data_IF_823380409244
#
_entry.id   IF_823380409244
#
_cell.length_a   1.000
_cell.length_b   1.000
_cell.length_c   1.000
_cell.angle_alpha   90.00
_cell.angle_beta   90.00
_cell.angle_gamma   90.00
#
_symmetry.space_group_name_H-M   'P 1'
#
loop_
_entity.id
_entity.type
_entity.pdbx_description
1 polymer ?
#
# COMPACT_ATOMS: atom_id res chain seq x y z
N UNK A 1 -16.16 7.18 -15.51
CA UNK A 1 -17.31 6.78 -14.18
C UNK A 1 -16.65 8.33 -13.51
N UNK A 2 -17.62 8.99 -12.47
CA UNK A 2 -16.80 9.69 -11.92
C UNK A 2 -16.91 9.26 -10.37
N UNK A 3 -15.80 8.94 -9.53
CA UNK A 3 -15.81 8.19 -8.73
C UNK A 3 -15.72 8.97 -7.17
N UNK A 4 -16.09 10.52 -6.92
CA UNK A 4 -16.19 10.66 -6.46
C UNK A 4 -15.37 11.53 -5.22
N UNK A 5 -14.08 11.91 -5.98
CA UNK A 5 -12.75 11.82 -5.13
C UNK A 5 -11.92 13.49 -5.12
N UNK A 6 -12.48 14.05 -6.09
CA UNK A 6 -12.21 15.28 -6.33
C UNK A 6 -12.24 15.90 -5.16
N UNK A 7 -11.35 16.96 -4.37
CA UNK A 7 -11.25 17.76 -3.47
C UNK A 7 -11.08 16.88 -2.23
N UNK A 8 -11.05 15.48 -2.33
CA UNK A 8 -10.85 14.52 -0.64
C UNK A 8 -9.18 14.61 -1.02
N UNK A 9 -8.67 14.10 0.68
CA UNK A 9 -7.38 14.05 1.27
C UNK A 9 -6.81 12.57 1.24
N UNK A 10 -5.76 11.98 0.49
CA UNK A 10 -5.29 10.79 0.45
C UNK A 10 -4.01 11.13 1.44
N UNK A 11 -3.38 10.00 2.32
CA UNK A 11 -2.20 9.68 2.39
C UNK A 11 -1.55 8.22 2.16
N UNK A 12 -0.95 8.57 1.24
CA UNK A 12 0.08 7.54 0.90
C UNK A 12 1.01 7.04 1.23
N UNK A 13 1.35 6.24 2.07
CA UNK A 13 2.55 5.70 2.61
C UNK A 13 3.44 4.63 1.49
N UNK A 14 5.00 5.13 1.91
CA UNK A 14 5.67 4.59 0.56
C UNK A 14 5.42 5.63 -1.00
N UNK A 15 4.53 6.74 -0.88
CA UNK A 15 4.52 6.98 -2.28
C UNK A 15 5.31 7.23 -3.03
N UNK A 16 6.52 7.46 -2.42
CA UNK A 16 8.19 7.68 -3.30
C UNK A 16 8.06 7.13 -4.62
N UNK A 17 7.51 5.80 -4.60
CA UNK A 17 8.20 5.06 -5.73
C UNK A 17 7.27 3.50 -5.89
N UNK A 18 7.31 3.19 -6.94
CA UNK A 18 7.03 1.87 -7.49
C UNK A 18 5.66 1.83 -7.06
N UNK A 19 4.44 0.85 -6.59
CA UNK A 19 3.22 0.84 -6.07
C UNK A 19 2.49 1.89 -5.46
N UNK A 20 3.40 2.48 -4.52
CA UNK A 20 2.95 3.35 -3.86
C UNK A 20 2.83 5.30 -4.94
N UNK A 21 3.51 5.10 -5.60
CA UNK A 21 4.21 7.01 -6.33
C UNK A 21 2.71 6.34 -7.39
N UNK A 22 2.37 5.00 -7.96
CA UNK A 22 1.55 4.91 -9.13
C UNK A 22 -0.05 5.01 -8.65
N UNK A 23 -0.43 4.40 -7.09
CA UNK A 23 -1.58 4.88 -6.24
C UNK A 23 -1.71 6.57 -6.15
N UNK A 24 -0.69 7.08 -5.62
CA UNK A 24 -0.64 8.32 -5.56
C UNK A 24 -0.92 9.63 -6.87
N UNK A 25 -0.39 8.70 -8.03
CA UNK A 25 -0.52 9.51 -9.21
C UNK A 25 -2.00 9.00 -10.29
N UNK A 26 -2.40 8.26 -9.22
CA UNK A 26 -4.05 7.51 -9.79
C UNK A 26 -4.90 8.24 -8.57
N UNK A 27 -4.82 9.05 -7.47
CA UNK A 27 -5.45 9.59 -6.79
C UNK A 27 -5.41 11.18 -7.14
N UNK A 28 -4.22 11.50 -7.62
CA UNK A 28 -3.99 12.89 -7.93
C UNK A 28 -4.87 13.29 -9.75
N UNK A 29 -5.26 12.29 -10.34
CA UNK A 29 -5.95 12.12 -11.23
C UNK A 29 -7.48 12.46 -11.25
N UNK A 30 -7.75 12.13 -10.57
CA UNK A 30 -9.04 12.23 -9.74
C UNK A 30 -9.56 13.22 -8.65
N UNK A 31 -8.30 14.39 -8.91
CA UNK A 31 -8.21 15.52 -8.20
C UNK A 31 -8.66 15.62 -7.18
N UNK A 32 -8.05 14.71 -6.25
CA UNK A 32 -7.44 13.97 -4.70
C UNK A 32 -6.23 15.15 -4.55
N UNK A 33 -6.37 15.81 -3.35
CA UNK A 33 -5.26 16.57 -2.84
C UNK A 33 -4.16 14.62 -2.34
N UNK A 34 -3.13 15.07 -1.91
CA UNK A 34 -2.23 13.83 -1.72
C UNK A 34 -0.75 14.36 -0.79
N UNK A 35 -0.95 13.63 0.38
CA UNK A 35 0.07 13.52 1.45
C UNK A 35 0.99 11.89 1.09
N UNK A 36 1.88 12.13 0.43
CA UNK A 36 3.03 11.00 0.55
C UNK A 36 4.43 11.36 1.47
N UNK A 37 4.87 10.26 1.84
CA UNK A 37 5.82 9.48 2.52
C UNK A 37 6.81 8.69 2.25
N UNK A 38 8.15 9.21 2.60
CA UNK A 38 9.47 7.94 2.25
C UNK A 38 10.60 8.12 2.63
N UNK A 39 11.38 7.30 2.41
CA UNK A 39 12.64 7.38 3.24
C UNK A 39 13.95 8.57 2.22
N UNK A 40 13.25 9.05 0.87
CA UNK A 40 14.65 9.15 0.04
C UNK A 40 14.02 10.23 -0.82
N UNK A 41 14.47 11.43 -0.36
CA UNK A 41 14.08 12.77 -0.87
C UNK A 41 14.22 13.34 -1.81
N UNK A 42 15.02 12.32 -2.81
CA UNK A 42 15.05 12.60 -3.99
C UNK A 42 14.15 11.91 -5.02
N UNK A 43 13.00 10.82 -4.90
CA UNK A 43 12.14 9.76 -4.84
C UNK A 43 11.19 10.60 -4.51
N UNK A 44 11.21 11.61 -3.63
CA UNK A 44 9.83 12.03 -3.20
C UNK A 44 9.38 13.44 -3.53
N UNK A 45 10.48 14.13 -4.05
CA UNK A 45 10.54 15.35 -5.38
C UNK A 45 10.02 14.42 -6.17
N UNK A 46 10.66 13.92 -7.40
CA UNK A 46 10.17 13.33 -8.09
C UNK A 46 8.84 12.78 -8.49
N UNK A 47 8.79 12.28 -7.37
CA UNK A 47 6.57 11.95 -7.08
C UNK A 47 6.17 13.27 -7.07
N UNK A 48 6.05 14.48 -6.17
CA UNK A 48 5.48 15.50 -6.27
C UNK A 48 5.36 16.23 -7.23
N UNK A 49 6.68 16.15 -8.16
CA UNK A 49 6.03 17.12 -9.52
C UNK A 49 5.56 16.38 -10.21
N UNK A 50 4.93 15.22 -10.52
CA UNK A 50 4.50 14.28 -11.31
C UNK A 50 3.09 14.49 -10.72
N UNK A 51 2.91 14.49 -9.50
CA UNK A 51 1.16 14.45 -8.91
C UNK A 51 1.14 16.41 -9.24
N UNK A 52 2.04 17.05 -8.50
CA UNK A 52 1.78 18.62 -9.05
C UNK A 52 1.02 19.19 -10.61
N UNK A 53 1.95 18.34 -11.29
CA UNK A 53 1.32 18.74 -12.95
C UNK A 53 0.12 18.08 -12.96
N UNK A 54 -0.49 17.54 -12.40
CA UNK A 54 -2.31 17.32 -12.48
C UNK A 54 -2.82 18.13 -11.92
N UNK A 55 -2.19 19.28 -11.30
CA UNK A 55 -3.13 20.78 -10.35
C UNK A 55 -3.72 20.62 -8.95
N UNK A 56 -3.44 19.75 -8.79
CA UNK A 56 -4.10 18.91 -7.40
C UNK A 56 -2.76 19.50 -6.11
N UNK A 57 -2.82 19.68 -4.92
CA UNK A 57 -1.74 20.09 -3.89
C UNK A 57 -1.47 18.64 -3.33
N UNK A 58 0.24 18.49 -3.30
CA UNK A 58 0.57 17.86 -2.69
C UNK A 58 1.73 17.97 -1.21
N UNK A 59 1.77 16.97 -0.38
CA UNK A 59 2.46 17.60 0.87
C UNK A 59 3.56 16.48 0.44
N UNK A 60 4.95 16.33 0.76
CA UNK A 60 5.85 15.20 0.81
C UNK A 60 6.41 15.26 2.60
N UNK A 61 6.69 14.19 2.80
CA UNK A 61 7.31 13.90 4.25
C UNK A 61 7.87 12.90 4.18
N UNK A 62 9.56 13.36 4.39
CA UNK A 62 10.87 12.55 4.85
C UNK A 62 10.17 11.60 6.12
N UNK A 63 10.18 10.45 5.96
CA UNK A 63 9.72 9.40 6.86
C UNK A 63 10.48 8.08 6.93
N UNK A 64 10.77 7.33 7.83
CA UNK A 64 10.73 6.17 8.55
C UNK A 64 9.66 5.75 9.36
N UNK A 65 8.44 4.76 9.14
CA UNK A 65 7.74 5.00 9.55
C UNK A 65 7.62 3.47 10.70
N UNK A 66 9.25 2.71 10.19
CA UNK A 66 9.15 1.85 11.46
C UNK A 66 9.39 2.41 12.48
N UNK A 67 9.42 3.42 12.98
CA UNK A 67 9.72 4.23 14.19
C UNK A 67 8.82 4.80 14.88
N UNK A 68 8.24 3.79 16.19
CA UNK A 68 6.67 4.24 16.44
C UNK A 68 6.29 6.07 16.21
N UNK A 69 6.87 6.88 16.74
CA UNK A 69 6.63 8.28 16.72
C UNK A 69 6.32 8.78 15.55
N UNK A 70 6.97 8.16 14.55
CA UNK A 70 6.91 8.88 13.81
C UNK A 70 5.51 9.34 12.06
N UNK A 71 4.22 7.98 12.46
CA UNK A 71 3.47 8.29 12.64
C UNK A 71 2.22 8.59 12.97
N UNK A 72 2.68 9.61 13.87
CA UNK A 72 1.95 10.89 14.31
C UNK A 72 2.20 11.73 13.76
N UNK A 73 3.53 12.54 13.08
CA UNK A 73 4.09 13.21 12.84
C UNK A 73 3.38 13.02 11.09
N UNK A 74 3.22 12.20 10.59
CA UNK A 74 2.94 12.28 9.25
C UNK A 74 1.59 12.58 8.92
N UNK A 75 1.04 11.91 10.32
CA UNK A 75 -0.83 12.26 9.86
C UNK A 75 -1.26 13.65 10.31
N UNK A 76 -0.46 13.99 11.66
CA UNK A 76 -0.47 15.43 12.07
C UNK A 76 -0.13 16.52 10.98
N UNK A 77 0.99 16.19 10.61
CA UNK A 77 1.43 16.80 9.17
C UNK A 77 0.11 17.24 8.24
N UNK A 78 -0.38 16.35 7.66
CA UNK A 78 -1.13 15.96 6.85
C UNK A 78 -2.57 16.46 7.13
N UNK A 79 -2.70 16.61 8.22
CA UNK A 79 -4.21 17.28 8.99
C UNK A 79 -3.60 18.82 9.08
N UNK A 80 -2.98 19.28 9.80
CA UNK A 80 -2.02 20.88 9.83
C UNK A 80 -2.39 21.14 7.77
N UNK A 81 -1.57 20.50 7.21
CA UNK A 81 -1.70 20.85 5.61
C UNK A 81 -3.32 21.02 5.09
N UNK A 82 -3.90 19.68 5.69
CA UNK A 82 -5.17 20.25 4.40
C UNK A 82 -6.45 19.71 5.15
N UNK A 83 -6.43 19.96 7.09
CA UNK A 83 -7.45 20.00 7.56
C UNK A 83 -8.49 18.89 7.33
N UNK A 84 -8.02 17.88 6.81
CA UNK A 84 -8.81 16.60 6.36
C UNK A 84 -7.65 15.61 6.33
N UNK A 85 -8.87 14.07 6.38
CA UNK A 85 -7.69 12.78 5.91
C UNK A 85 -8.81 11.64 5.68
N UNK A 86 -9.41 11.81 4.10
CA UNK A 86 -10.38 11.00 3.70
C UNK A 86 -9.72 9.84 3.26
N UNK A 87 -8.63 9.55 3.04
CA UNK A 87 -8.68 8.15 2.05
C UNK A 87 -6.63 7.65 3.21
N UNK A 88 -6.75 6.60 3.61
CA UNK A 88 -5.45 6.33 4.51
C UNK A 88 -5.16 5.14 3.22
N UNK A 89 -3.70 5.56 2.54
CA UNK A 89 -3.30 4.04 1.96
C UNK A 89 -2.06 3.11 3.04
N UNK A 90 -1.89 2.56 3.46
CA UNK A 90 -1.00 1.64 3.98
C UNK A 90 -0.02 0.93 2.89
N UNK A 91 0.91 1.26 2.26
CA UNK A 91 1.60 0.95 1.01
C UNK A 91 3.09 0.11 1.49
N UNK A 92 3.13 1.20 2.77
CA UNK A 92 4.88 0.89 2.89
C UNK A 92 5.61 -0.63 3.41
N UNK A 93 5.98 -0.98 3.07
CA UNK A 93 6.56 -2.78 2.87
C UNK A 93 7.40 -3.08 2.12
N UNK A 94 7.79 -4.70 2.59
CA UNK A 94 8.88 -4.94 1.81
C UNK A 94 9.67 -6.06 2.23
N UNK A 95 10.57 -7.18 1.91
CA UNK A 95 11.77 -8.22 2.13
C UNK A 95 12.74 -8.31 2.55
N UNK A 96 12.74 -8.65 3.51
CA UNK A 96 14.35 -8.51 4.41
C UNK A 96 14.66 -9.55 5.21
N UNK A 97 16.02 -10.02 5.35
CA UNK A 97 16.30 -10.73 6.23
C UNK A 97 16.83 -12.09 5.55
N UNK A 98 16.59 -13.48 6.51
CA UNK A 98 16.78 -14.60 6.28
C UNK A 98 15.34 -15.06 5.57
N UNK A 99 14.85 -15.31 3.95
CA UNK A 99 13.58 -15.58 3.73
C UNK A 99 13.27 -16.94 4.32
N UNK A 100 13.55 -17.66 5.34
CA UNK A 100 13.58 -19.60 5.33
C UNK A 100 13.37 -19.69 6.79
N UNK A 101 13.17 -20.59 7.48
CA UNK A 101 12.65 -20.91 8.65
C UNK A 101 13.88 -20.54 9.44
N UNK A 102 15.01 -20.32 9.26
CA UNK A 102 16.13 -20.66 10.13
C UNK A 102 16.41 -18.32 10.40
N UNK A 103 15.16 -17.89 9.86
CA UNK A 103 14.83 -16.53 10.27
C UNK A 103 14.94 -16.29 11.90
N UNK A 104 15.95 -14.92 12.13
CA UNK A 104 16.11 -14.73 13.86
C UNK A 104 15.19 -13.53 14.57
N UNK A 105 15.02 -13.63 15.57
CA UNK A 105 13.99 -13.09 16.25
C UNK A 105 14.11 -11.19 15.44
N UNK A 106 15.06 -10.90 15.36
CA UNK A 106 15.76 -9.48 14.88
C UNK A 106 14.84 -9.52 13.57
N UNK A 107 15.39 -10.52 12.57
CA UNK A 107 14.27 -10.61 11.28
C UNK A 107 12.85 -10.06 11.52
N UNK A 108 12.71 -10.86 12.12
CA UNK A 108 10.58 -11.09 12.68
C UNK A 108 10.57 -9.76 13.20
N UNK A 109 11.28 -9.44 14.00
CA UNK A 109 10.75 -7.94 14.62
C UNK A 109 10.80 -6.91 13.48
N UNK A 110 12.00 -7.21 12.68
CA UNK A 110 12.02 -5.73 11.44
C UNK A 110 11.13 -5.58 10.55
N UNK A 111 10.13 -6.95 9.98
CA UNK A 111 9.66 -7.12 9.00
C UNK A 111 8.34 -7.24 9.83
N UNK A 112 7.94 -7.67 10.96
CA UNK A 112 6.45 -6.76 11.34
C UNK A 112 6.78 -5.51 12.12
N UNK A 113 7.49 -4.49 12.32
CA UNK A 113 7.70 -3.28 12.36
C UNK A 113 7.42 -2.70 11.24
N UNK A 114 7.80 -3.31 9.91
CA UNK A 114 8.35 -2.49 8.71
C UNK A 114 6.84 -3.14 7.72
N UNK A 115 6.39 -3.95 7.86
CA UNK A 115 4.95 -4.60 6.60
C UNK A 115 3.64 -4.33 7.93
N UNK A 116 4.07 -4.50 9.20
CA UNK A 116 2.10 -4.69 9.68
C UNK A 116 2.60 -3.33 11.04
N UNK A 117 3.35 -3.13 11.75
CA UNK A 117 3.10 -2.57 13.31
C UNK A 117 2.80 -1.02 12.55
N UNK A 118 3.73 -0.70 11.28
CA UNK A 118 3.86 0.86 10.96
C UNK A 118 2.14 0.85 10.39
N UNK A 119 1.23 0.20 9.41
CA UNK A 119 0.33 0.00 9.20
C UNK A 119 -0.84 0.41 10.03
N UNK A 120 -0.38 -0.42 11.32
CA UNK A 120 -1.50 -0.33 12.74
C UNK A 120 -1.14 0.71 13.61
N UNK A 121 -0.35 1.47 13.21
CA UNK A 121 -0.11 2.59 14.22
C UNK A 121 -0.42 3.67 13.71
N UNK A 122 -0.28 3.83 12.10
CA UNK A 122 -1.06 4.97 11.48
C UNK A 122 -2.18 4.85 11.06
N UNK A 123 -3.30 3.53 10.95
CA UNK A 123 -4.38 3.14 11.17
C UNK A 123 -5.40 3.76 12.12
N UNK A 124 -4.73 3.19 13.41
CA UNK A 124 -5.14 3.31 15.11
C UNK A 124 -5.16 5.46 14.84
N UNK A 125 -4.79 5.61 14.27
CA UNK A 125 -4.84 7.16 14.50
C UNK A 125 -5.38 8.11 13.67
N UNK A 126 -5.45 7.66 12.69
CA UNK A 126 -6.49 7.45 11.28
C UNK A 126 -7.81 7.81 11.86
N UNK A 127 -8.45 6.64 12.53
CA UNK A 127 -9.33 6.35 12.98
C UNK A 127 -10.22 6.92 13.36
N UNK A 128 -10.24 7.84 14.44
CA UNK A 128 -10.50 8.72 15.13
C UNK A 128 -10.86 10.27 14.58
N UNK A 129 -10.42 10.21 13.81
CA UNK A 129 -9.91 12.02 12.63
C UNK A 129 -11.47 11.26 11.78
N UNK A 130 -11.01 10.07 10.95
CA UNK A 130 -12.31 9.18 10.45
C UNK A 130 -13.35 9.74 10.75
N UNK A 131 -13.74 9.17 12.20
CA UNK A 131 -14.80 8.97 12.36
C UNK A 131 -15.33 10.78 13.27
N UNK A 132 -15.20 11.54 13.74
CA UNK A 132 -15.08 12.92 13.31
C UNK A 132 -15.14 13.74 12.75
N UNK A 133 -15.09 12.80 10.74
CA UNK A 133 -15.79 13.77 9.61
C UNK A 133 -16.49 13.25 9.23
N UNK A 134 -17.38 11.75 9.56
CA UNK A 134 -18.04 10.96 9.45
C UNK A 134 -18.24 9.87 7.81
N UNK A 135 -16.69 9.48 8.33
CA UNK A 135 -16.41 8.33 7.53
C UNK A 135 -15.02 8.60 7.06
N UNK A 136 -14.71 7.48 5.96
CA UNK A 136 -13.58 7.75 5.75
C UNK A 136 -13.10 6.10 5.07
N UNK A 137 -11.70 5.68 3.79
CA UNK A 137 -11.56 4.60 3.45
C UNK A 137 -10.03 4.38 3.77
N UNK A 138 -9.79 2.73 4.16
CA UNK A 138 -8.65 2.40 4.70
C UNK A 138 -8.02 1.55 3.62
N UNK A 139 -6.75 1.00 3.02
CA UNK A 139 -6.59 0.29 2.18
C UNK A 139 -4.92 -0.42 2.20
N UNK A 140 -5.22 -1.49 2.57
CA UNK A 140 -4.10 -1.52 2.78
C UNK A 140 -3.52 -3.10 1.89
N UNK A 141 -2.14 -2.58 1.56
CA UNK A 141 -1.40 -3.46 0.32
C UNK A 141 -0.86 -4.48 0.71
N UNK A 142 -1.26 -5.18 0.71
CA UNK A 142 -0.79 -6.64 1.16
C UNK A 142 0.21 -7.25 0.27
N UNK A 143 0.04 -8.74 -0.20
CA UNK A 143 0.25 -9.21 -1.21
C UNK A 143 -0.27 -10.55 -1.46
N UNK A 144 -0.44 -11.49 -2.56
CA UNK A 144 -0.51 -12.74 -2.98
C UNK A 144 -0.22 -13.72 -1.47
N UNK A 145 1.24 -13.33 -1.45
CA UNK A 145 1.66 -14.07 -0.38
C UNK A 145 1.29 -14.14 1.32
N UNK A 146 0.30 -13.36 1.07
CA UNK A 146 0.04 -13.34 2.75
C UNK A 146 -1.58 -14.07 2.57
N UNK A 147 -1.99 -14.88 1.37
CA UNK A 147 -3.21 -15.84 1.34
C UNK A 147 -2.71 -17.32 0.71
N UNK A 148 -1.38 -17.33 0.26
CA UNK A 148 -0.73 -18.35 -0.04
C UNK A 148 0.89 -18.10 0.22
N UNK A 149 1.94 -20.02 0.18
CA UNK A 149 3.29 -19.80 0.56
C UNK A 149 3.84 -19.05 -1.23
N UNK A 150 5.17 -19.28 -0.82
CA UNK A 150 5.70 -18.73 -1.99
C UNK A 150 7.15 -17.46 -1.49
N UNK A 151 6.87 -16.80 -0.64
CA UNK A 151 7.39 -15.44 -0.19
C UNK A 151 8.39 -16.15 0.79
N UNK A 152 9.07 -15.10 1.68
CA UNK A 152 9.89 -15.55 2.32
C UNK A 152 8.94 -15.60 3.78
N UNK A 153 9.63 -16.17 4.95
CA UNK A 153 8.75 -17.11 5.59
C UNK A 153 8.15 -15.95 6.40
N UNK A 154 8.76 -14.62 7.29
CA UNK A 154 8.54 -13.51 7.68
C UNK A 154 7.64 -12.70 7.18
N UNK A 155 8.08 -12.45 5.94
CA UNK A 155 7.12 -11.77 4.78
C UNK A 155 5.69 -12.10 4.32
N UNK A 156 5.52 -13.29 4.40
CA UNK A 156 4.16 -14.27 4.60
C UNK A 156 3.51 -14.42 5.59
N UNK A 157 3.79 -14.06 6.81
CA UNK A 157 3.04 -13.90 7.62
C UNK A 157 2.68 -12.31 8.12
N UNK A 158 3.48 -11.77 8.03
CA UNK A 158 3.25 -10.11 8.08
C UNK A 158 2.24 -9.81 7.05
N UNK A 159 2.07 -10.45 5.50
CA UNK A 159 1.20 -9.73 4.97
C UNK A 159 -0.51 -10.44 5.09
N UNK A 160 -0.53 -11.59 6.08
CA UNK A 160 -1.41 -12.49 6.41
C UNK A 160 -1.89 -11.78 7.79
N UNK A 161 -0.99 -11.43 8.54
CA UNK A 161 -1.53 -10.61 10.26
C UNK A 161 -2.17 -8.91 9.08
N UNK A 162 -1.19 -8.68 8.07
CA UNK A 162 -2.25 -7.24 7.82
C UNK A 162 -3.58 -7.73 7.19
N UNK A 163 -3.71 -8.83 6.54
CA UNK A 163 -5.18 -9.04 5.81
C UNK A 163 -6.30 -9.82 6.69
N UNK A 164 -5.75 -10.04 8.14
CA UNK A 164 -6.29 -10.60 8.72
C UNK A 164 -7.09 -9.02 10.17
N UNK A 165 -6.04 -8.43 10.42
CA UNK A 165 -6.30 -7.09 10.78
C UNK A 165 -6.99 -6.38 10.05
N UNK A 166 -7.10 -6.00 8.34
CA UNK A 166 -8.29 -5.06 7.96
C UNK A 166 -9.63 -5.66 7.54
N UNK A 167 -9.53 -7.16 7.73
CA UNK A 167 -10.93 -7.42 8.03
C UNK A 167 -11.81 -8.03 9.27
N UNK A 168 -10.79 -7.80 10.36
CA UNK A 168 -11.55 -7.34 11.74
C UNK A 168 -11.90 -5.70 12.07
N UNK A 169 -11.10 -4.93 11.23
CA UNK A 169 -11.54 -3.72 11.15
C UNK A 169 -12.87 -3.21 10.58
N UNK A 170 -13.05 -3.44 9.09
CA UNK A 170 -13.57 -3.48 7.97
C UNK A 170 -15.30 -3.60 9.45
N UNK A 171 -15.37 -4.80 9.99
CA UNK A 171 -16.58 -5.01 10.72
C UNK A 171 -16.81 -4.23 11.65
N UNK A 172 -15.67 -3.67 12.47
CA UNK A 172 -15.69 -2.60 13.70
C UNK A 172 -15.69 -1.24 13.12
N UNK A 173 -15.59 -0.96 12.36
CA UNK A 173 -16.00 0.01 11.63
C UNK A 173 -17.07 0.88 10.42
N UNK A 174 -17.65 -0.57 10.42
CA UNK A 174 -19.11 -0.07 9.18
C UNK A 174 -19.62 0.93 9.70
N UNK A 175 -19.95 0.69 10.45
CA UNK A 175 -20.97 1.86 11.31
C UNK A 175 -21.15 3.13 11.76
N UNK A 176 -19.35 3.31 11.55
CA UNK A 176 -18.73 4.42 11.20
C UNK A 176 -18.50 5.01 9.69
N UNK A 177 -19.05 4.57 9.01
CA UNK A 177 -18.66 4.52 7.53
C UNK A 177 -17.48 4.69 6.85
N UNK A 178 -16.44 4.09 7.74
CA UNK A 178 -15.49 3.47 7.47
C UNK A 178 -14.66 2.24 7.34
N UNK A 179 -14.44 2.19 5.44
CA UNK A 179 -14.46 0.78 5.11
C UNK A 179 -13.08 0.81 4.86
N UNK A 180 -12.88 -0.13 5.23
CA UNK A 180 -11.17 -1.22 5.27
C UNK A 180 -11.10 -2.41 4.12
N UNK A 181 -10.33 -2.05 3.30
CA UNK A 181 -10.53 -3.17 2.13
C UNK A 181 -8.55 -3.29 2.26
N UNK A 182 -8.28 -4.37 1.81
CA UNK A 182 -6.66 -4.99 1.50
C UNK A 182 -6.78 -5.35 0.12
N UNK A 183 -5.85 -4.58 -0.65
CA UNK A 183 -5.24 -5.09 -1.85
C UNK A 183 -4.08 -6.04 -2.17
N UNK A 184 -4.06 -6.88 -2.61
CA UNK A 184 -3.14 -8.57 -2.76
C UNK A 184 -2.21 -8.39 -4.38
N UNK A 185 -0.75 -7.58 -4.10
CA UNK A 185 -0.71 -7.62 -5.49
C UNK A 185 -0.15 -9.34 -5.53
N UNK A 186 0.27 -9.67 -7.00
CA UNK A 186 1.47 -10.39 -7.24
C UNK A 186 2.77 -9.46 -7.87
N UNK A 187 3.45 -10.16 -8.42
CA UNK A 187 4.75 -9.82 -8.82
C UNK A 187 4.70 -8.78 -9.83
N UNK A 188 5.24 -7.87 -9.25
CA UNK A 188 5.31 -6.47 -9.33
C UNK A 188 6.76 -5.55 -10.18
N UNK A 189 6.76 -5.78 -11.18
CA UNK A 189 8.24 -4.72 -11.69
C UNK A 189 8.25 -3.43 -11.70
N UNK A 190 9.22 -2.49 -10.94
CA UNK A 190 9.62 -1.37 -11.19
C UNK A 190 10.83 -1.27 -10.75
N UNK A 191 11.27 0.38 -11.11
CA UNK A 191 12.73 0.64 -11.24
C UNK A 191 13.26 0.89 -10.03
N UNK A 192 14.30 0.02 -9.16
CA UNK A 192 14.57 0.17 -8.08
C UNK A 192 13.94 -1.15 -6.92
N UNK A 193 13.00 -1.79 -7.57
CA UNK A 193 12.58 -2.92 -6.99
C UNK A 193 12.76 -4.04 -7.18
N UNK A 194 12.90 -4.90 -6.11
CA UNK A 194 13.13 -6.28 -5.70
C UNK A 194 13.16 -7.10 -7.27
N UNK A 195 12.38 -6.97 -7.60
CA UNK A 195 12.30 -8.01 -9.43
C UNK A 195 13.02 -7.24 -9.80
N UNK A 196 13.86 -6.02 -9.96
CA UNK A 196 14.45 -5.57 -11.29
C UNK A 196 15.79 -6.16 -10.49
N UNK A 197 16.20 -6.18 -9.12
CA UNK A 197 17.83 -6.13 -9.07
C UNK A 197 17.95 -7.75 -8.99
N UNK A 198 16.34 -9.05 -8.86
CA UNK A 198 16.95 -9.83 -9.25
C UNK A 198 16.77 -10.23 -10.86
N UNK A 199 16.47 -9.76 -11.41
CA UNK A 199 16.43 -9.78 -12.24
C UNK A 199 17.95 -9.51 -13.64
N UNK A 200 18.49 -8.09 -12.66
CA UNK A 200 19.70 -8.01 -13.01
C UNK A 200 20.53 -9.20 -12.39
N UNK A 201 20.59 -9.94 -11.51
CA UNK A 201 21.48 -10.65 -11.05
C UNK A 201 21.66 -11.87 -11.03
N UNK A 202 20.03 -12.48 -11.53
CA UNK A 202 19.52 -13.91 -12.36
C UNK A 202 19.11 -13.82 -13.14
N UNK A 203 18.78 -12.90 -14.60
CA UNK A 203 18.21 -13.10 -15.44
C UNK A 203 17.38 -14.25 -16.13
N UNK A 204 18.38 -15.29 -16.28
CA UNK A 204 17.87 -16.68 -16.57
C UNK A 204 16.73 -17.68 -15.39
N UNK A 205 17.50 -17.38 -14.17
CA UNK A 205 16.28 -17.71 -13.18
C UNK A 205 14.82 -17.22 -12.84
N UNK A 206 14.93 -16.05 -13.38
CA UNK A 206 13.79 -14.87 -13.54
C UNK A 206 12.91 -15.38 -14.63
N UNK A 207 13.69 -15.26 -15.61
CA UNK A 207 13.29 -16.03 -17.18
C UNK A 207 11.93 -17.23 -16.82
N UNK A 208 12.86 -17.92 -16.09
CA UNK A 208 12.19 -19.00 -15.95
C UNK A 208 11.09 -19.22 -14.72
N UNK A 209 10.94 -18.40 -13.95
CA UNK A 209 10.19 -18.09 -12.53
C UNK A 209 8.62 -17.26 -13.49
N UNK A 210 9.34 -16.74 -14.33
CA UNK A 210 8.02 -16.06 -15.29
C UNK A 210 7.34 -16.99 -16.30
N UNK A 211 8.01 -17.76 -16.57
CA UNK A 211 7.90 -18.70 -17.43
C UNK A 211 6.68 -19.47 -16.88
N UNK A 212 6.72 -20.38 -15.81
CA UNK A 212 6.29 -20.85 -14.49
C UNK A 212 5.20 -20.48 -13.92
N UNK A 213 5.28 -19.23 -13.75
CA UNK A 213 4.22 -18.85 -12.73
C UNK A 213 3.44 -17.87 -13.14
N UNK A 214 3.71 -17.38 -14.39
CA UNK A 214 3.03 -16.13 -14.55
C UNK A 214 2.22 -16.73 -15.58
N UNK A 215 0.45 -16.52 -15.93
CA UNK A 215 -0.24 -16.76 -16.75
C UNK A 215 -0.26 -15.61 -17.57
N UNK A 216 0.26 -14.66 -17.56
CA UNK A 216 0.25 -13.01 -18.53
C UNK A 216 1.48 -13.48 -18.97
N UNK A 217 2.49 -14.18 -18.59
CA UNK A 217 3.82 -14.40 -19.27
C UNK A 217 4.94 -13.00 -18.66
N UNK A 218 4.45 -11.92 -17.96
CA UNK A 218 4.70 -11.26 -17.32
C UNK A 218 4.86 -10.52 -16.19
N UNK A 219 5.66 -10.14 -15.55
CA UNK A 219 5.35 -9.03 -14.38
C UNK A 219 4.24 -8.00 -14.03
N UNK A 220 3.41 -7.91 -13.40
CA UNK A 220 2.89 -6.71 -13.09
C UNK A 220 3.30 -4.99 -13.06
N UNK A 221 2.92 -4.57 -13.67
CA UNK A 221 2.95 -2.89 -13.71
C UNK A 221 2.64 -2.23 -12.57
N UNK A 222 2.94 -1.57 -11.60
CA UNK A 222 2.61 -0.58 -10.28
C UNK A 222 1.27 0.54 -11.11
N UNK A 223 1.44 1.09 -12.54
CA UNK A 223 -0.05 1.52 -12.78
C UNK A 223 -1.20 0.45 -13.18
N UNK A 224 -0.65 -1.15 -12.93
CA UNK A 224 -2.15 -1.80 -13.04
C UNK A 224 -2.66 -2.52 -12.04
N UNK A 225 -1.99 -1.78 -10.68
CA UNK A 225 -2.25 -1.91 -9.01
C UNK A 225 -3.02 -0.72 -8.96
N UNK A 226 -2.50 0.44 -9.68
CA UNK A 226 -3.25 2.04 -8.75
C UNK A 226 -4.86 1.85 -9.04
N UNK A 227 -5.22 1.26 -9.89
CA UNK A 227 -6.85 1.79 -10.01
C UNK A 227 -7.67 1.21 -9.36
N UNK A 228 -7.42 -0.14 -8.82
CA UNK A 228 -8.03 -1.09 -8.04
C UNK A 228 -8.09 0.10 -6.62
N UNK A 229 -6.83 0.34 -6.13
CA UNK A 229 -6.71 1.26 -5.09
C UNK A 229 -7.76 2.54 -4.90
N UNK A 230 -7.60 3.09 -5.94
CA UNK A 230 -8.11 4.66 -6.47
C UNK A 230 -9.97 4.19 -6.71
N UNK A 231 -10.21 3.20 -7.03
CA UNK A 231 -11.99 2.76 -7.49
C UNK A 231 -12.14 2.17 -6.07
N UNK A 232 -11.10 1.31 -5.04
CA UNK A 232 -11.79 1.07 -3.48
C UNK A 232 -11.79 2.34 -2.61
N UNK A 233 -11.26 3.29 -2.79
CA UNK A 233 -11.54 4.51 -2.34
C UNK A 233 -12.95 5.61 -2.51
N UNK A 234 -13.21 5.06 -3.82
CA UNK A 234 -14.47 6.04 -4.28
C UNK A 234 -15.61 5.79 -3.96
N UNK A 235 -16.94 6.67 -3.96
CA UNK A 235 -18.02 6.34 -4.13
C UNK A 235 -18.34 5.65 -4.34
N UNK A 236 -17.90 4.69 -5.41
CA UNK A 236 -18.58 3.57 -6.20
C UNK A 236 -18.23 2.07 -5.61
N UNK A 237 -17.65 2.73 -4.69
CA UNK A 237 -16.75 0.90 -3.63
C UNK A 237 -18.21 1.31 -2.42
N UNK A 238 -19.11 1.93 -2.47
CA UNK A 238 -19.65 2.08 -1.14
C UNK A 238 -20.17 0.93 -0.20
N UNK A 239 -20.10 -0.28 -0.76
CA UNK A 239 -20.44 -1.36 -0.15
C UNK A 239 -19.26 -2.59 -0.25
N UNK A 240 -18.13 -2.11 -1.10
CA UNK A 240 -17.19 -3.30 -0.49
C UNK A 240 -16.40 -2.88 0.80
N UNK A 241 -16.43 -3.82 1.61
CA UNK A 241 -15.39 -3.59 2.77
C UNK A 241 -15.06 -5.24 3.30
N UNK A 242 -13.92 -5.43 4.02
CA UNK A 242 -13.41 -6.45 4.51
C UNK A 242 -12.84 -7.52 2.81
N UNK A 243 -12.83 -7.17 2.27
CA UNK A 243 -12.43 -7.58 1.01
C UNK A 243 -10.77 -7.49 1.25
N UNK A 244 -10.43 -8.42 0.58
CA UNK A 244 -8.88 -8.73 -0.06
C UNK A 244 -9.16 -9.24 -1.66
N UNK A 245 -8.64 -8.20 -2.44
CA UNK A 245 -8.43 -7.84 -3.83
C UNK A 245 -7.42 -8.74 -4.65
N UNK A 246 -6.89 -9.42 -5.13
CA UNK A 246 -5.65 -9.88 -5.90
C UNK A 246 -5.26 -8.96 -6.83
N UNK A 247 -4.24 -8.61 -7.56
CA UNK A 247 -4.04 -7.81 -8.76
C UNK A 247 -2.76 -8.72 -9.23
N UNK A 248 -2.57 -9.46 -9.62
CA UNK A 248 -2.09 -10.44 -9.91
C UNK A 248 -1.70 -11.11 -11.45
N UNK A 249 -2.51 -11.08 -12.20
CA UNK A 249 -2.31 -11.67 -13.41
C UNK A 249 -2.62 -12.87 -13.30
N UNK A 250 -3.36 -13.79 -12.33
CA UNK A 250 -3.82 -15.22 -12.14
C UNK A 250 -2.47 -15.57 -11.60
N UNK A 251 -1.27 -14.98 -11.21
CA UNK A 251 -0.16 -15.79 -10.77
C UNK A 251 -0.37 -16.49 -9.02
N UNK A 252 -1.28 -15.56 -8.33
CA UNK A 252 -2.01 -16.81 -6.87
C UNK A 252 -2.57 -17.54 -7.76
N UNK A 253 -2.21 -19.11 -7.10
CA UNK A 253 -3.32 -20.57 -7.27
C UNK A 253 -3.77 -20.24 -5.86
N UNK A 254 -4.44 -19.43 -5.25
CA UNK A 254 -5.51 -19.89 -4.45
C UNK A 254 -6.55 -19.52 -4.69
N UNK A 255 -7.78 -20.41 -4.07
CA UNK A 255 -9.38 -19.94 -4.70
C UNK A 255 -9.81 -19.13 -3.18
N UNK A 256 -9.08 -18.76 -2.68
CA UNK A 256 -9.86 -17.58 -1.05
C UNK A 256 -8.79 -16.37 -0.88
#
# INVERSE_FOLDING_TARGET
>A
MNLGLAGKVALVTGGSRGIGRAIAAGFAQEGTHVSICGRTPGDLTQAAEAIKSTGVEVLTMEADLTHPDVAEHVLQATLDRFGQLDILVNNVGGAQGDPTWAATDEDWEAILQLNFLSAVRLTRLAIPQMQRQGGGRIIHIASIYGREWGGPTTYNASKAAMISFSKTLARQLAKNHILVNTVAPGSILFPGGVWERRQQQNPEQIARFVETDFPFGRFGRPEEVAPIVVFLASAQASLITGACINVDGGQSRSLF
#
